data_IF_275330529667
#
_entry.id   IF_275330529667
#
_cell.length_a   1.000
_cell.length_b   1.000
_cell.length_c   1.000
_cell.angle_alpha   90.00
_cell.angle_beta   90.00
_cell.angle_gamma   90.00
#
_symmetry.space_group_name_H-M   'P 1'
#
loop_
_entity.id
_entity.type
_entity.pdbx_description
1 polymer ?
#
# COMPACT_ATOMS: atom_id res chain seq x y z
N UNK A 1 -32.70 30.65 -19.82
CA UNK A 1 -31.23 30.25 -20.09
C UNK A 1 -31.30 29.03 -19.28
N UNK A 2 -31.09 27.71 -19.36
CA UNK A 2 -30.80 27.05 -18.74
C UNK A 2 -29.18 26.65 -18.29
N UNK A 3 -28.82 27.32 -17.43
CA UNK A 3 -27.27 26.48 -16.60
C UNK A 3 -27.25 25.16 -16.34
N UNK A 4 -26.40 24.28 -17.45
CA UNK A 4 -26.40 22.73 -16.43
C UNK A 4 -24.96 22.86 -15.88
N UNK A 5 -25.67 21.86 -14.71
CA UNK A 5 -24.09 22.01 -13.64
C UNK A 5 -23.10 20.92 -14.07
N UNK A 6 -21.89 21.65 -14.37
CA UNK A 6 -21.14 20.88 -14.94
C UNK A 6 -20.40 20.24 -13.85
N UNK A 7 -21.18 18.89 -14.54
CA UNK A 7 -20.77 17.34 -14.06
C UNK A 7 -19.10 17.63 -13.58
N UNK A 8 -18.87 17.14 -12.33
CA UNK A 8 -17.76 16.83 -12.08
C UNK A 8 -17.31 15.76 -13.11
N UNK A 9 -15.82 16.41 -13.97
CA UNK A 9 -15.16 15.28 -14.75
C UNK A 9 -14.68 14.68 -13.38
N UNK A 10 -14.74 13.00 -14.24
CA UNK A 10 -13.54 12.07 -13.46
C UNK A 10 -12.51 12.52 -13.17
N UNK A 11 -11.53 12.97 -13.42
CA UNK A 11 -10.54 13.72 -12.88
C UNK A 11 -10.38 14.63 -11.73
N UNK A 12 -11.44 15.20 -11.79
CA UNK A 12 -12.15 16.27 -10.36
C UNK A 12 -12.11 15.11 -9.18
N UNK A 13 -13.06 14.35 -9.33
CA UNK A 13 -13.18 13.56 -8.41
C UNK A 13 -12.26 12.42 -7.88
N UNK A 14 -11.43 12.37 -8.40
CA UNK A 14 -10.23 11.32 -8.19
C UNK A 14 -9.21 12.53 -8.11
N UNK A 15 -9.21 13.62 -8.36
CA UNK A 15 -8.13 14.74 -7.59
C UNK A 15 -8.73 15.04 -5.69
N UNK A 16 -10.29 14.68 -6.04
CA UNK A 16 -10.72 15.23 -5.12
C UNK A 16 -10.67 14.31 -3.89
N UNK A 17 -10.34 12.83 -4.44
CA UNK A 17 -10.16 11.09 -3.58
C UNK A 17 -8.84 11.26 -3.28
N UNK A 18 -7.63 12.04 -3.86
CA UNK A 18 -6.26 12.23 -3.62
C UNK A 18 -6.26 13.40 -2.93
N UNK A 19 -6.94 14.41 -2.86
CA UNK A 19 -7.37 15.16 -1.74
C UNK A 19 -7.36 15.21 -0.48
N UNK A 20 -8.11 14.11 -0.22
CA UNK A 20 -8.85 13.57 1.17
C UNK A 20 -7.50 12.56 1.57
N UNK A 21 -7.12 11.41 0.43
CA UNK A 21 -5.70 11.03 1.10
C UNK A 21 -4.59 11.95 1.35
N UNK A 22 -4.17 12.87 0.96
CA UNK A 22 -3.26 14.09 0.82
C UNK A 22 -4.27 14.87 2.18
N UNK A 23 -4.76 15.17 2.62
CA UNK A 23 -5.62 15.33 3.96
C UNK A 23 -5.31 14.57 5.05
N UNK A 24 -5.79 13.38 5.38
CA UNK A 24 -5.15 12.50 5.74
C UNK A 24 -4.00 12.13 5.78
N UNK A 25 -2.73 13.30 5.43
CA UNK A 25 -1.71 13.71 5.44
C UNK A 25 -1.30 13.65 7.15
N UNK A 26 -1.75 13.35 8.03
CA UNK A 26 -1.06 12.89 9.32
C UNK A 26 -1.30 11.23 9.19
N UNK A 27 -0.36 11.03 7.99
CA UNK A 27 -0.52 9.54 7.20
C UNK A 27 0.75 9.12 7.72
N UNK A 28 2.19 10.09 7.61
CA UNK A 28 3.12 9.03 8.26
C UNK A 28 3.51 8.87 9.59
N UNK A 29 2.52 7.93 10.09
CA UNK A 29 3.01 7.21 11.72
C UNK A 29 4.09 5.80 10.70
N UNK A 30 5.32 5.49 11.28
CA UNK A 30 6.40 4.42 10.88
C UNK A 30 5.30 3.23 10.80
N UNK A 31 4.23 3.49 11.97
CA UNK A 31 3.73 1.63 11.56
C UNK A 31 2.59 1.71 10.51
N UNK A 32 2.04 2.98 10.01
CA UNK A 32 1.26 3.07 9.09
C UNK A 32 1.98 2.26 7.56
N UNK A 33 3.16 2.76 7.31
CA UNK A 33 3.92 2.46 6.42
C UNK A 33 4.49 1.37 6.77
N UNK A 34 5.28 0.66 7.57
CA UNK A 34 5.10 -0.67 7.53
C UNK A 34 4.16 -1.75 7.14
N UNK A 35 2.70 -1.46 8.14
CA UNK A 35 1.59 -2.06 7.20
C UNK A 35 1.64 -1.85 5.73
N UNK A 36 1.68 -1.33 5.16
CA UNK A 36 1.47 -1.04 3.82
C UNK A 36 3.28 -1.92 3.03
N UNK A 37 3.72 -1.51 3.70
CA UNK A 37 4.88 -2.38 2.74
C UNK A 37 4.87 -4.08 3.68
N UNK A 38 3.91 -4.58 4.64
CA UNK A 38 3.74 -5.84 5.09
C UNK A 38 2.91 -6.23 3.61
N UNK A 39 2.03 -5.30 3.31
CA UNK A 39 0.66 -5.68 2.77
C UNK A 39 1.42 -6.00 1.27
N UNK A 40 1.95 -5.30 0.82
CA UNK A 40 2.53 -5.30 -0.55
C UNK A 40 3.14 -6.94 -0.56
N UNK A 41 4.04 -7.08 0.33
CA UNK A 41 4.95 -8.28 0.74
C UNK A 41 4.09 -9.57 0.33
N UNK A 42 3.56 -9.63 1.11
CA UNK A 42 2.68 -10.34 1.40
C UNK A 42 1.53 -10.61 0.36
N UNK A 43 0.59 -10.08 -0.12
CA UNK A 43 -0.25 -10.31 -1.43
C UNK A 43 0.05 -10.43 -2.39
N UNK A 44 0.09 -11.86 -3.04
CA UNK A 44 0.36 -12.32 -4.09
C UNK A 44 -0.42 -11.59 -5.44
N UNK A 45 -1.60 -10.98 -5.33
CA UNK A 45 -1.89 -10.01 -6.76
C UNK A 45 -0.99 -8.73 -6.56
N UNK A 46 -0.36 -8.36 -5.60
CA UNK A 46 0.50 -7.64 -5.69
C UNK A 46 2.14 -7.82 -6.49
N UNK A 47 2.68 -9.01 -5.69
CA UNK A 47 3.51 -9.50 -6.07
C UNK A 47 3.96 -9.61 -7.72
N UNK A 48 2.68 -9.78 -7.99
CA UNK A 48 2.43 -9.78 -9.76
C UNK A 48 2.93 -8.74 -10.07
N UNK A 49 2.97 -7.73 -9.67
CA UNK A 49 2.82 -6.18 -10.01
C UNK A 49 4.61 -5.86 -9.69
N UNK A 50 5.51 -6.72 -10.03
CA UNK A 50 6.69 -6.38 -9.79
C UNK A 50 7.03 -5.10 -9.06
N UNK A 51 6.94 -3.75 -9.84
CA UNK A 51 6.86 -2.36 -9.46
C UNK A 51 7.10 -2.30 -7.91
N UNK A 52 5.75 -3.30 -7.55
CA UNK A 52 5.01 -2.26 -6.13
C UNK A 52 6.15 -3.38 -5.18
N UNK A 53 6.66 -4.63 -5.51
CA UNK A 53 7.65 -5.28 -4.79
C UNK A 53 8.99 -4.57 -4.14
N UNK A 54 9.54 -3.89 -5.82
CA UNK A 54 10.44 -3.18 -5.62
C UNK A 54 10.52 -2.23 -4.41
N UNK A 55 9.31 -0.85 -4.60
CA UNK A 55 8.97 0.09 -3.98
C UNK A 55 8.88 -0.60 -2.51
N UNK A 56 8.36 -1.27 -1.95
CA UNK A 56 8.43 -1.99 -0.97
C UNK A 56 9.99 -2.60 -0.14
N UNK A 57 10.11 -3.00 -0.53
CA UNK A 57 11.65 -3.38 -0.74
C UNK A 57 12.75 -2.27 -0.19
N UNK A 58 12.92 -1.40 -0.85
CA UNK A 58 13.46 0.19 -0.68
C UNK A 58 13.22 0.81 0.60
N UNK A 59 11.72 0.87 0.37
CA UNK A 59 10.94 1.09 1.85
C UNK A 59 10.92 0.56 2.95
N UNK A 60 11.38 -1.11 2.90
CA UNK A 60 11.91 -2.04 4.01
C UNK A 60 13.02 -1.65 4.65
N UNK A 61 13.97 -1.01 3.81
CA UNK A 61 15.47 -0.31 3.78
C UNK A 61 15.11 0.66 4.77
N UNK A 62 14.86 1.29 5.34
CA UNK A 62 14.03 2.90 6.03
C UNK A 62 14.19 2.36 7.49
N UNK A 63 14.80 3.27 8.31
CA UNK A 63 15.18 3.19 9.65
C UNK A 63 13.52 3.68 10.30
N UNK A 64 12.93 4.28 9.44
CA UNK A 64 11.44 5.19 10.34
C UNK A 64 10.20 3.29 9.90
N UNK A 65 10.64 2.36 9.43
CA UNK A 65 10.02 1.03 8.96
C UNK A 65 10.06 0.27 10.52
N UNK A 66 9.16 -0.03 10.75
CA UNK A 66 8.72 -0.97 11.90
C UNK A 66 9.13 -2.22 11.33
N UNK A 67 10.65 -2.87 11.61
CA UNK A 67 11.11 -4.09 11.08
C UNK A 67 10.34 -5.45 11.76
N UNK A 68 9.33 -5.37 13.04
CA UNK A 68 8.74 -6.43 13.50
C UNK A 68 7.78 -6.62 12.40
N UNK A 69 6.97 -6.15 12.03
CA UNK A 69 5.89 -6.52 10.68
C UNK A 69 6.51 -6.93 9.72
N UNK A 70 7.43 -6.11 8.95
CA UNK A 70 8.37 -6.54 7.75
C UNK A 70 9.01 -8.29 7.75
N UNK A 71 9.33 -8.02 9.09
CA UNK A 71 10.10 -9.89 9.37
C UNK A 71 8.85 -10.82 9.57
N UNK A 72 8.04 -9.98 9.91
CA UNK A 72 6.55 -11.47 9.81
C UNK A 72 5.89 -11.36 8.37
N UNK A 73 6.18 -10.49 7.87
CA UNK A 73 5.41 -10.20 6.16
C UNK A 73 6.38 -11.43 5.01
N UNK A 74 7.96 -11.17 5.76
CA UNK A 74 8.86 -12.30 4.97
C UNK A 74 8.64 -13.59 5.63
N UNK A 75 8.26 -14.06 7.04
CA UNK A 75 7.77 -15.34 7.59
C UNK A 75 6.63 -15.48 7.24
N UNK A 76 5.72 -14.75 6.20
CA UNK A 76 4.07 -15.21 6.04
C UNK A 76 4.86 -15.91 4.32
N UNK A 77 5.96 -15.06 3.67
CA UNK A 77 5.65 -15.65 2.41
C UNK A 77 6.95 -16.86 2.43
N UNK A 78 7.51 -17.01 2.99
CA UNK A 78 8.61 -18.19 3.64
C UNK A 78 7.64 -19.35 3.83
N UNK A 79 6.57 -19.01 4.72
CA UNK A 79 5.65 -20.16 4.71
C UNK A 79 4.91 -20.63 3.20
N UNK A 80 5.22 -21.35 2.60
CA UNK A 80 4.88 -21.50 1.24
C UNK A 80 3.29 -22.56 2.24
N UNK A 81 2.26 -22.27 1.27
CA UNK A 81 0.61 -22.37 1.46
C UNK A 81 0.58 -23.73 0.65
N UNK A 82 1.51 -24.95 1.08
CA UNK A 82 1.84 -26.16 0.23
C UNK A 82 2.44 -26.95 1.17
N UNK A 83 3.21 -26.37 1.77
CA UNK A 83 4.19 -27.52 2.47
C UNK A 83 3.91 -27.55 4.32
N UNK A 84 3.24 -27.85 4.88
CA UNK A 84 2.41 -28.14 6.02
C UNK A 84 1.14 -29.04 5.91
N UNK A 85 1.28 -30.37 5.28
CA UNK A 85 0.29 -31.23 5.18
C UNK A 85 1.12 -32.47 4.82
N UNK A 86 2.31 -33.14 5.25
CA UNK A 86 2.61 -34.87 5.19
C UNK A 86 2.82 -35.34 6.65
#
# INVERSE_FOLDING_TARGET
>A
MQTQPAMPTAASQVLERLGRISAAGELDTPHRLARLVARVLVSRRLRQRRKWCDIARGLAADPCVEDRLIRQAMRWLSIKPGKAAS
#
